data_IF_443498088899
#
_entry.id   IF_443498088899
#
_cell.length_a   1.000
_cell.length_b   1.000
_cell.length_c   1.000
_cell.angle_alpha   90.00
_cell.angle_beta   90.00
_cell.angle_gamma   90.00
#
_symmetry.space_group_name_H-M   'P 1'
#
loop_
_entity.id
_entity.type
_entity.pdbx_description
1 polymer ?
#
# COMPACT_ATOMS: atom_id res chain seq x y z
N UNK A 1 31.14 20.98 69.95
CA UNK A 1 29.62 20.53 69.72
C UNK A 1 28.72 20.75 68.47
N UNK A 2 28.41 20.08 67.22
CA UNK A 2 27.91 20.91 66.52
C UNK A 2 26.50 20.31 66.60
N UNK A 3 25.49 21.29 66.94
CA UNK A 3 24.18 21.28 67.51
C UNK A 3 23.57 20.58 66.03
N UNK A 4 23.03 18.54 65.91
CA UNK A 4 22.30 18.35 65.17
C UNK A 4 20.64 18.87 65.33
N UNK A 5 20.50 19.59 64.82
CA UNK A 5 18.82 20.40 64.72
C UNK A 5 18.00 19.49 63.94
N UNK A 6 17.61 18.92 64.40
CA UNK A 6 16.19 18.16 64.12
C UNK A 6 15.65 18.95 63.35
N UNK A 7 15.78 19.24 61.76
CA UNK A 7 14.91 19.54 61.04
C UNK A 7 14.19 18.45 60.51
N UNK A 8 12.74 18.09 59.77
CA UNK A 8 12.02 17.18 59.23
C UNK A 8 12.40 16.77 57.91
N UNK A 9 12.67 15.63 57.43
CA UNK A 9 13.62 15.11 55.74
C UNK A 9 14.29 16.01 55.10
N UNK A 10 15.14 16.69 54.84
CA UNK A 10 15.21 17.39 54.27
C UNK A 10 15.06 17.14 52.20
N UNK A 11 13.89 18.19 51.95
CA UNK A 11 13.26 18.36 50.90
C UNK A 11 13.78 17.51 49.44
N UNK A 12 14.92 17.69 49.52
CA UNK A 12 15.57 16.89 48.53
C UNK A 12 15.74 15.17 48.50
N UNK A 13 16.02 15.01 49.61
CA UNK A 13 15.71 13.37 49.97
C UNK A 13 14.45 13.29 50.66
N UNK A 14 13.49 13.72 50.78
CA UNK A 14 12.09 12.83 50.63
C UNK A 14 11.77 13.29 48.79
N UNK A 15 12.02 14.30 48.38
CA UNK A 15 12.01 13.95 46.69
C UNK A 15 12.77 13.38 45.83
N UNK A 16 13.73 12.43 46.28
CA UNK A 16 14.65 11.59 46.08
C UNK A 16 13.41 9.96 46.50
N UNK A 17 13.66 9.98 47.56
CA UNK A 17 12.65 8.78 48.29
C UNK A 17 11.13 8.37 47.13
N UNK A 18 10.77 9.63 47.04
CA UNK A 18 9.22 9.67 46.37
C UNK A 18 9.81 9.14 44.63
N UNK A 19 10.84 9.82 44.26
CA UNK A 19 10.96 9.39 42.91
C UNK A 19 11.17 7.78 42.56
N UNK A 20 12.23 7.62 43.73
CA UNK A 20 12.17 5.95 43.44
C UNK A 20 10.95 5.19 43.75
N UNK A 21 9.87 5.41 44.47
CA UNK A 21 8.73 4.73 45.13
C UNK A 21 7.93 4.99 43.95
N UNK A 22 8.06 5.88 43.09
CA UNK A 22 6.87 6.31 41.52
C UNK A 22 7.98 5.15 41.33
N UNK A 23 8.81 5.33 40.66
CA UNK A 23 9.39 4.42 39.63
C UNK A 23 9.79 2.67 40.53
N UNK A 24 9.05 2.48 41.28
CA UNK A 24 9.24 0.76 41.92
C UNK A 24 7.42 0.78 41.53
N UNK A 25 7.00 1.59 41.83
CA UNK A 25 5.37 1.60 41.78
C UNK A 25 5.16 1.65 40.35
N UNK A 26 5.93 2.28 39.06
CA UNK A 26 5.18 2.11 37.81
C UNK A 26 5.81 0.78 37.15
N UNK A 27 6.62 0.30 37.63
CA UNK A 27 7.59 -1.13 37.22
C UNK A 27 6.53 -2.41 37.79
N UNK A 28 5.71 -2.54 39.26
CA UNK A 28 4.69 -2.91 39.77
C UNK A 28 3.59 -2.85 38.73
N UNK A 29 3.09 -1.94 38.20
CA UNK A 29 1.85 -2.00 37.48
C UNK A 29 2.39 -2.36 36.33
N UNK A 30 3.39 -1.57 35.72
CA UNK A 30 3.68 -2.86 34.40
C UNK A 30 3.88 -4.48 34.68
N UNK A 31 4.41 -4.47 35.66
CA UNK A 31 4.18 -6.52 35.80
C UNK A 31 3.00 -6.68 35.55
N UNK A 32 2.17 -6.02 37.01
CA UNK A 32 0.57 -6.36 37.30
C UNK A 32 -0.26 -6.07 35.91
N UNK A 33 0.06 -5.43 34.71
CA UNK A 33 -0.47 -4.99 33.45
C UNK A 33 -0.39 -6.60 32.70
N UNK A 34 1.22 -6.75 32.83
CA UNK A 34 1.29 -8.25 31.86
C UNK A 34 1.01 -9.06 32.44
N UNK A 35 0.44 -9.36 33.72
CA UNK A 35 -0.14 -10.64 34.22
C UNK A 35 -1.65 -10.42 34.18
N UNK A 36 -2.44 -9.39 34.24
CA UNK A 36 -3.33 -9.24 33.64
C UNK A 36 -4.10 -9.61 32.12
N UNK A 37 -3.07 -9.04 31.47
CA UNK A 37 -3.17 -9.80 30.01
C UNK A 37 -2.84 -11.20 29.98
N UNK A 38 -1.55 -12.02 30.70
CA UNK A 38 -1.41 -13.05 30.07
C UNK A 38 -2.63 -14.05 30.83
N UNK A 39 -3.11 -13.62 32.24
CA UNK A 39 -4.65 -13.82 33.08
C UNK A 39 -5.90 -13.63 31.88
N UNK A 40 -6.20 -12.97 31.40
CA UNK A 40 -7.04 -12.74 30.05
C UNK A 40 -6.97 -13.68 29.37
N UNK A 41 -6.31 -13.51 28.36
CA UNK A 41 -5.61 -14.94 27.91
C UNK A 41 -5.77 -15.88 28.01
N UNK A 42 -5.49 -16.49 28.99
CA UNK A 42 -5.91 -17.92 30.15
C UNK A 42 -7.76 -18.19 29.89
N UNK A 43 -7.74 -17.24 30.17
CA UNK A 43 -9.38 -16.99 30.63
C UNK A 43 -10.42 -17.06 29.08
N UNK A 44 -10.02 -16.45 28.38
CA UNK A 44 -10.49 -16.01 26.82
C UNK A 44 -10.07 -17.90 26.40
N UNK A 45 -8.84 -18.50 26.58
CA UNK A 45 -9.02 -20.06 26.04
C UNK A 45 -10.21 -20.97 26.55
N UNK A 46 -10.85 -20.29 27.47
CA UNK A 46 -11.86 -20.88 28.14
C UNK A 46 -13.36 -20.76 27.99
N UNK A 47 -13.70 -19.58 26.90
CA UNK A 47 -14.41 -18.75 26.70
C UNK A 47 -14.84 -19.14 24.86
N UNK A 48 -16.20 -19.70 25.09
CA UNK A 48 -16.86 -20.83 24.08
C UNK A 48 -16.63 -19.79 23.05
N UNK A 49 -16.16 -19.68 21.48
CA UNK A 49 -16.07 -18.84 20.85
C UNK A 49 -16.95 -18.44 20.23
N UNK A 50 -17.08 -17.22 20.56
CA UNK A 50 -18.19 -16.64 19.64
C UNK A 50 -17.56 -15.72 18.71
N UNK A 51 -16.41 -16.10 18.19
CA UNK A 51 -16.18 -15.05 17.35
C UNK A 51 -16.53 -15.20 15.76
N UNK A 52 -17.51 -16.47 15.39
CA UNK A 52 -18.39 -16.22 14.29
C UNK A 52 -19.70 -15.19 14.12
N UNK A 53 -19.84 -14.48 15.45
CA UNK A 53 -21.11 -13.98 15.60
C UNK A 53 -20.27 -12.14 15.61
N UNK A 54 -19.41 -12.49 16.76
CA UNK A 54 -18.53 -11.34 16.56
C UNK A 54 -18.06 -10.51 15.23
N UNK A 55 -17.47 -11.52 14.21
CA UNK A 55 -16.97 -11.06 13.25
C UNK A 55 -18.04 -10.77 12.37
N UNK A 56 -19.33 -10.92 11.95
CA UNK A 56 -20.49 -10.89 11.34
C UNK A 56 -21.02 -9.81 12.20
N UNK A 57 -21.33 -9.72 13.13
CA UNK A 57 -21.45 -8.28 13.95
C UNK A 57 -20.69 -7.36 13.91
N UNK A 58 -19.38 -7.47 13.77
CA UNK A 58 -17.76 -6.18 13.36
C UNK A 58 -18.37 -6.30 11.66
N UNK A 59 -18.80 -7.11 10.76
CA UNK A 59 -18.71 -6.72 9.15
C UNK A 59 -19.94 -5.89 8.99
N UNK A 60 -21.23 -5.95 10.17
CA UNK A 60 -22.34 -5.29 9.69
C UNK A 60 -22.28 -3.63 10.41
N UNK A 61 -21.55 -3.58 11.56
CA UNK A 61 -21.56 -2.49 11.86
C UNK A 61 -20.16 -1.71 10.99
N UNK A 62 -19.09 -2.00 10.09
CA UNK A 62 -18.39 -1.33 9.24
C UNK A 62 -19.14 -1.10 7.94
N UNK A 63 -19.74 -2.03 7.38
CA UNK A 63 -20.75 -1.70 6.70
C UNK A 63 -21.96 -0.89 6.43
N UNK A 64 -22.41 -1.07 7.81
CA UNK A 64 -23.23 0.02 8.32
C UNK A 64 -22.98 2.00 8.29
N UNK A 65 -21.33 1.76 8.90
CA UNK A 65 -20.53 2.90 8.92
C UNK A 65 -20.42 3.02 7.52
N UNK A 66 -19.52 2.49 6.79
CA UNK A 66 -19.63 3.02 5.35
C UNK A 66 -20.34 3.79 4.55
N UNK A 67 -22.03 2.96 4.51
CA UNK A 67 -23.10 3.16 3.84
C UNK A 67 -23.20 4.14 4.56
N UNK A 68 -23.41 5.12 5.74
CA UNK A 68 -23.84 6.10 6.27
C UNK A 68 -22.46 7.44 5.86
N UNK A 69 -21.39 7.00 5.85
CA UNK A 69 -20.81 8.20 5.50
C UNK A 69 -20.60 8.03 3.68
N UNK A 70 -20.97 7.14 2.87
CA UNK A 70 -21.50 7.17 1.69
C UNK A 70 -22.26 8.47 1.59
N UNK A 71 -23.63 7.77 2.25
CA UNK A 71 -24.51 8.82 2.34
C UNK A 71 -24.52 10.27 2.64
N UNK A 72 -23.92 10.22 3.41
CA UNK A 72 -23.91 11.72 4.37
C UNK A 72 -22.85 12.63 2.92
N UNK A 73 -21.57 11.57 2.00
CA UNK A 73 -21.05 12.28 1.01
C UNK A 73 -21.44 12.79 0.08
N UNK A 74 -22.98 11.67 -0.23
CA UNK A 74 -23.78 11.67 -0.90
C UNK A 74 -24.96 12.85 -1.39
N UNK A 75 -25.47 13.29 -0.19
CA UNK A 75 -26.05 14.57 0.21
C UNK A 75 -25.33 15.71 0.49
N UNK A 76 -23.87 15.83 0.80
CA UNK A 76 -23.44 16.94 0.34
C UNK A 76 -23.10 17.34 -1.01
N UNK A 77 -22.76 16.48 -1.83
CA UNK A 77 -22.64 16.41 -3.16
C UNK A 77 -24.35 17.07 -3.79
N UNK A 78 -25.15 16.44 -3.70
CA UNK A 78 -26.76 16.65 -3.56
C UNK A 78 -27.14 18.32 -3.13
N UNK A 79 -26.95 18.63 -1.97
CA UNK A 79 -26.89 19.61 -1.40
C UNK A 79 -25.90 21.18 -1.92
N UNK A 80 -24.50 20.51 -2.52
CA UNK A 80 -23.40 21.35 -3.49
C UNK A 80 -24.06 21.68 -4.82
N UNK A 81 -24.91 20.75 -5.51
CA UNK A 81 -25.59 20.82 -6.91
C UNK A 81 -26.73 22.02 -6.19
N UNK A 82 -26.69 23.15 -7.60
CA UNK A 82 -27.37 23.97 -7.61
C UNK A 82 -28.31 23.63 -7.84
N UNK A 83 -29.78 23.89 -7.28
CA UNK A 83 -30.75 23.59 -7.13
C UNK A 83 -31.73 24.93 -8.37
N UNK A 84 -31.23 24.67 -9.42
CA UNK A 84 -31.95 25.65 -10.33
C UNK A 84 -33.65 25.47 -10.36
N UNK A 85 -34.14 26.85 -9.88
CA UNK A 85 -35.01 26.94 -9.84
C UNK A 85 -36.49 25.90 -10.14
N UNK A 86 -37.68 25.87 -9.54
CA UNK A 86 -38.76 25.59 -9.82
C UNK A 86 -39.58 26.93 -10.12
N UNK A 87 -39.43 27.20 -11.39
CA UNK A 87 -40.14 28.05 -11.84
C UNK A 87 -39.88 28.45 -13.11
N UNK A 88 -40.98 27.96 -14.06
CA UNK A 88 -41.27 28.83 -15.37
C UNK A 88 -40.75 29.49 -16.08
N UNK A 89 -40.84 28.71 -17.46
CA UNK A 89 -41.39 28.94 -18.61
C UNK A 89 -40.95 27.85 -19.94
N UNK A 90 -41.37 27.74 -20.78
CA UNK A 90 -41.59 27.02 -21.66
C UNK A 90 -40.90 27.58 -22.97
N UNK A 91 -39.91 26.80 -23.15
CA UNK A 91 -39.77 26.68 -25.05
C UNK A 91 -39.08 25.71 -25.02
N UNK A 92 -39.45 24.52 -25.97
CA UNK A 92 -38.85 23.44 -26.47
C UNK A 92 -37.67 23.75 -26.96
N UNK A 93 -36.53 22.50 -26.35
CA UNK A 93 -35.36 22.36 -26.95
C UNK A 93 -35.33 20.73 -27.33
N UNK A 94 -34.69 21.10 -28.93
CA UNK A 94 -34.75 20.11 -29.78
C UNK A 94 -33.87 19.05 -29.00
N UNK A 95 -33.85 18.36 -28.89
CA UNK A 95 -32.59 16.87 -28.53
C UNK A 95 -31.90 17.13 -30.38
N UNK A 96 -30.90 17.72 -29.54
CA UNK A 96 -29.63 17.51 -30.64
C UNK A 96 -28.75 16.37 -29.92
N UNK A 97 -28.89 15.30 -30.40
CA UNK A 97 -28.11 13.96 -30.29
C UNK A 97 -26.74 14.36 -30.78
N UNK A 98 -25.83 15.16 -29.83
CA UNK A 98 -24.25 15.51 -30.17
C UNK A 98 -23.61 13.74 -30.03
N UNK A 99 -23.44 13.55 -31.20
CA UNK A 99 -22.32 12.48 -31.74
C UNK A 99 -21.53 13.13 -31.56
N UNK A 100 -20.41 12.31 -30.97
CA UNK A 100 -19.23 12.86 -31.19
C UNK A 100 -18.64 12.98 -32.34
N UNK A 101 -18.51 14.47 -32.90
CA UNK A 101 -18.21 14.49 -33.95
C UNK A 101 -16.26 14.80 -34.20
N UNK A 102 -16.31 13.10 -34.84
CA UNK A 102 -14.15 12.72 -34.79
C UNK A 102 -13.69 13.85 -35.72
N UNK A 103 -14.28 14.09 -36.45
CA UNK A 103 -13.32 15.19 -37.08
C UNK A 103 -12.80 15.96 -36.82
N UNK A 104 -13.20 16.68 -35.81
CA UNK A 104 -12.31 17.88 -35.07
C UNK A 104 -10.69 17.46 -34.49
N UNK A 105 -10.73 15.85 -34.44
CA UNK A 105 -9.56 15.22 -33.92
C UNK A 105 -8.64 15.15 -34.85
N UNK A 106 -8.53 15.25 -36.43
CA UNK A 106 -7.88 14.77 -37.33
C UNK A 106 -7.70 16.36 -37.98
N UNK A 107 -7.91 17.19 -37.53
CA UNK A 107 -7.65 18.74 -37.96
C UNK A 107 -6.37 19.45 -36.85
N UNK A 108 -5.93 18.58 -36.12
CA UNK A 108 -5.27 19.35 -35.27
C UNK A 108 -3.65 19.30 -35.72
N UNK A 109 -3.20 20.44 -35.76
CA UNK A 109 -1.98 20.74 -36.62
C UNK A 109 -0.31 19.53 -36.65
N UNK A 110 -0.39 19.30 -37.67
CA UNK A 110 0.99 17.82 -37.37
C UNK A 110 2.19 19.02 -36.76
N UNK A 111 2.14 19.15 -35.63
CA UNK A 111 3.53 20.67 -34.97
C UNK A 111 3.83 19.83 -34.28
N UNK A 112 3.59 18.62 -33.39
CA UNK A 112 4.50 17.91 -32.20
C UNK A 112 5.34 16.82 -32.61
N UNK A 113 6.47 17.27 -32.89
CA UNK A 113 7.51 16.43 -33.26
C UNK A 113 7.19 14.43 -33.66
N UNK A 114 7.07 13.90 -34.66
CA UNK A 114 7.07 12.56 -34.69
C UNK A 114 6.94 11.80 -33.87
N UNK A 115 5.53 11.84 -33.59
CA UNK A 115 4.43 10.95 -32.60
C UNK A 115 5.16 9.14 -33.37
N UNK A 116 6.21 9.08 -32.78
CA UNK A 116 6.86 7.62 -33.43
C UNK A 116 5.79 6.47 -33.07
N UNK A 117 4.92 6.07 -34.47
CA UNK A 117 3.74 5.36 -34.35
C UNK A 117 3.94 4.07 -33.65
N UNK A 118 4.14 3.69 -32.11
CA UNK A 118 4.75 3.15 -31.97
C UNK A 118 3.75 1.74 -32.02
N UNK A 119 4.00 0.38 -32.63
CA UNK A 119 3.52 -0.83 -32.96
C UNK A 119 2.99 -1.70 -32.27
N UNK A 120 2.11 -1.47 -30.96
CA UNK A 120 1.73 -1.77 -29.90
C UNK A 120 0.86 -3.40 -30.33
N UNK A 121 1.52 -4.49 -30.72
CA UNK A 121 0.70 -5.62 -31.21
C UNK A 121 0.44 -6.38 -29.78
N UNK A 122 -0.34 -6.95 -28.92
CA UNK A 122 0.15 -7.67 -27.59
C UNK A 122 -0.25 -7.02 -26.84
N UNK A 123 -0.78 -7.69 -25.24
CA UNK A 123 -1.02 -7.32 -24.26
C UNK A 123 0.44 -6.39 -23.55
N UNK A 124 1.69 -7.47 -23.42
CA UNK A 124 2.80 -6.48 -22.77
C UNK A 124 3.01 -5.77 -23.72
N UNK A 125 3.18 -5.46 -24.84
CA UNK A 125 3.14 -4.18 -25.76
C UNK A 125 2.75 -3.37 -25.26
N UNK A 126 1.49 -3.19 -25.04
CA UNK A 126 0.63 -2.00 -25.30
C UNK A 126 0.86 -1.68 -23.56
N UNK A 127 1.09 -2.09 -22.83
CA UNK A 127 2.05 -1.85 -21.36
C UNK A 127 3.04 -1.38 -21.67
N UNK A 128 3.70 -1.95 -22.37
CA UNK A 128 4.94 -1.01 -22.47
C UNK A 128 5.14 0.02 -23.07
N UNK A 129 4.20 0.35 -24.48
CA UNK A 129 3.84 1.73 -25.35
C UNK A 129 3.04 2.79 -23.80
N UNK A 130 2.40 2.16 -23.13
CA UNK A 130 1.62 2.75 -21.81
C UNK A 130 2.88 3.42 -21.17
N UNK A 131 3.17 2.44 -20.69
CA UNK A 131 4.75 3.04 -19.80
C UNK A 131 5.89 4.01 -20.01
N UNK A 132 5.79 3.56 -21.75
CA UNK A 132 6.41 4.67 -22.23
C UNK A 132 6.02 5.87 -22.60
N UNK A 133 4.72 6.40 -22.50
CA UNK A 133 4.07 7.54 -22.69
C UNK A 133 3.16 7.82 -21.15
N UNK A 134 3.24 7.37 -20.45
CA UNK A 134 3.31 7.45 -19.25
C UNK A 134 4.65 8.12 -18.23
N UNK A 135 4.20 9.36 -17.85
CA UNK A 135 5.33 9.30 -17.21
C UNK A 135 6.02 9.22 -15.90
N UNK A 136 6.04 7.81 -15.66
CA UNK A 136 6.07 6.55 -14.24
C UNK A 136 7.18 7.08 -14.08
N UNK A 137 7.83 7.82 -12.65
CA UNK A 137 8.84 7.63 -12.16
C UNK A 137 9.23 6.93 -11.41
N UNK A 138 9.28 5.38 -12.04
CA UNK A 138 8.97 4.06 -11.32
C UNK A 138 11.09 4.81 -10.69
N UNK A 139 11.30 4.65 -9.69
CA UNK A 139 12.69 5.24 -9.51
C UNK A 139 13.27 3.92 -9.15
N UNK A 140 14.07 3.35 -10.07
CA UNK A 140 15.21 2.77 -10.46
C UNK A 140 15.74 2.29 -9.10
N UNK A 141 15.46 1.08 -8.61
CA UNK A 141 15.74 0.57 -7.20
C UNK A 141 17.32 0.56 -7.35
N UNK A 142 18.01 0.84 -6.33
CA UNK A 142 19.97 0.63 -6.08
C UNK A 142 19.79 -0.66 -4.80
N UNK A 143 18.99 -1.23 -4.26
CA UNK A 143 19.21 -2.07 -3.25
C UNK A 143 18.24 -3.01 -3.35
N UNK A 144 18.59 -4.23 -4.55
CA UNK A 144 17.09 -4.99 -5.02
C UNK A 144 17.31 -6.35 -3.70
N UNK A 145 18.94 -6.37 -2.87
CA UNK A 145 19.25 -7.20 -1.79
C UNK A 145 17.90 -6.67 -0.75
N UNK A 146 17.44 -5.48 -0.23
CA UNK A 146 16.62 -5.06 0.72
C UNK A 146 15.36 -5.43 0.57
N UNK A 147 15.09 -5.60 -1.17
CA UNK A 147 13.10 -5.96 -1.52
C UNK A 147 13.25 -7.36 -1.40
N UNK A 148 14.30 -8.01 -1.76
CA UNK A 148 14.14 -9.37 -1.97
C UNK A 148 13.50 -10.38 -1.00
N UNK A 149 13.72 -9.80 0.39
CA UNK A 149 13.14 -10.83 1.32
C UNK A 149 11.64 -10.22 1.44
N UNK A 150 11.44 -8.96 1.26
CA UNK A 150 9.41 -8.50 1.06
C UNK A 150 8.98 -9.32 0.33
N UNK A 151 9.47 -9.27 -1.07
CA UNK A 151 9.29 -9.61 -2.19
C UNK A 151 8.87 -11.30 -2.27
N UNK A 152 10.24 -11.70 -1.78
CA UNK A 152 10.04 -13.42 -1.07
C UNK A 152 8.68 -13.64 -0.35
N UNK A 153 8.87 -13.11 0.47
CA UNK A 153 7.23 -12.90 1.77
C UNK A 153 6.06 -12.84 0.79
N UNK A 154 6.02 -12.26 0.30
CA UNK A 154 4.52 -11.64 -1.04
C UNK A 154 4.38 -12.69 -1.76
N UNK A 155 5.37 -13.37 -2.68
CA UNK A 155 4.88 -14.29 -3.38
C UNK A 155 4.84 -15.64 -2.48
N UNK A 156 5.91 -16.07 -1.67
CA UNK A 156 5.18 -17.32 -0.64
C UNK A 156 4.14 -17.25 -0.29
N UNK A 157 3.67 -16.25 0.39
CA UNK A 157 1.79 -16.03 1.18
C UNK A 157 0.70 -16.19 -0.19
N UNK A 158 1.06 -15.96 -1.38
CA UNK A 158 0.29 -15.96 -2.52
C UNK A 158 0.45 -17.36 -2.70
N UNK A 159 1.74 -18.28 -3.06
CA UNK A 159 2.22 -19.14 -3.96
C UNK A 159 2.19 -20.61 -3.25
N UNK A 160 2.63 -20.42 -2.42
CA UNK A 160 2.66 -21.88 -1.19
C UNK A 160 1.08 -22.44 -0.99
N UNK A 161 0.51 -21.55 -0.68
CA UNK A 161 -1.25 -22.06 -0.39
C UNK A 161 -1.46 -23.07 -2.16
N UNK A 162 -1.27 -22.39 -3.12
CA UNK A 162 -1.06 -23.30 -4.32
C UNK A 162 -0.51 -24.34 -4.74
N UNK A 163 0.73 -24.01 -4.24
CA UNK A 163 1.69 -25.01 -3.93
C UNK A 163 1.01 -26.72 -3.28
N UNK A 164 0.82 -26.49 -2.08
CA UNK A 164 0.26 -27.33 -1.19
C UNK A 164 -0.89 -27.80 -1.75
N UNK A 165 -2.26 -27.38 -2.55
CA UNK A 165 -2.67 -28.00 -3.11
C UNK A 165 -2.37 -28.79 -4.92
N UNK A 166 -1.29 -28.21 -4.93
CA UNK A 166 -0.31 -29.14 -6.34
C UNK A 166 -0.37 -30.34 -5.88
N UNK A 167 0.79 -29.91 -4.62
CA UNK A 167 1.68 -31.35 -3.99
C UNK A 167 1.19 -31.46 -2.88
N UNK A 168 0.19 -32.19 -2.17
CA UNK A 168 -0.13 -31.94 -1.10
C UNK A 168 0.76 -33.24 -0.13
N UNK A 169 2.09 -33.76 -0.86
CA UNK A 169 2.49 -35.08 -0.44
C UNK A 169 4.38 -34.63 0.06
N UNK A 170 4.15 -33.38 -0.28
CA UNK A 170 5.60 -32.46 0.06
C UNK A 170 5.48 -32.33 1.43
N UNK A 171 6.83 -31.99 1.67
CA UNK A 171 7.12 -31.48 3.01
C UNK A 171 6.88 -30.08 3.37
N UNK A 172 6.69 -29.00 4.33
CA UNK A 172 6.74 -27.76 4.08
C UNK A 172 8.26 -27.00 3.48
N UNK A 173 9.13 -27.22 4.25
CA UNK A 173 10.56 -27.16 3.43
C UNK A 173 10.82 -27.49 2.15
N UNK A 174 10.38 -28.68 2.29
CA UNK A 174 10.29 -29.14 -0.01
C UNK A 174 9.33 -27.77 -0.97
N UNK A 175 8.21 -27.86 -0.19
CA UNK A 175 7.16 -26.79 -0.98
C UNK A 175 8.06 -24.85 -0.74
N UNK A 176 8.58 -24.57 0.12
CA UNK A 176 9.32 -23.67 0.31
C UNK A 176 10.59 -23.48 -0.64
N UNK A 177 11.42 -24.72 -0.94
CA UNK A 177 12.60 -24.77 -1.75
C UNK A 177 11.96 -24.71 -3.42
N UNK A 178 10.74 -24.92 -3.32
CA UNK A 178 9.92 -25.26 -5.30
C UNK A 178 9.35 -23.75 -5.10
N UNK A 179 8.73 -22.82 -4.53
CA UNK A 179 8.56 -21.55 -4.00
C UNK A 179 9.38 -20.49 -4.46
N UNK A 180 10.78 -21.01 -3.64
CA UNK A 180 11.67 -20.38 -3.72
C UNK A 180 12.15 -20.52 -5.31
N UNK A 181 12.66 -21.54 -5.99
CA UNK A 181 13.15 -21.66 -7.08
C UNK A 181 12.13 -20.99 -8.05
N UNK A 182 10.72 -21.04 -7.98
CA UNK A 182 9.77 -20.25 -9.13
C UNK A 182 9.79 -18.94 -8.61
N UNK A 183 10.75 -18.33 -7.36
CA UNK A 183 10.43 -16.79 -7.33
C UNK A 183 11.41 -16.24 -7.92
N UNK A 184 13.04 -17.47 -7.91
CA UNK A 184 13.88 -16.39 -8.61
C UNK A 184 14.03 -16.55 -10.19
N UNK A 185 13.42 -17.28 -10.62
CA UNK A 185 12.38 -16.97 -12.06
C UNK A 185 11.50 -16.33 -12.68
N UNK A 186 11.26 -15.70 -11.77
CA UNK A 186 10.20 -15.08 -11.72
C UNK A 186 10.59 -13.15 -11.90
N UNK A 187 9.25 -12.72 -12.82
CA UNK A 187 9.93 -11.26 -12.91
C UNK A 187 9.33 -10.11 -11.33
N UNK A 188 8.75 -10.81 -10.56
CA UNK A 188 8.23 -10.32 -9.46
C UNK A 188 9.74 -9.98 -8.25
N UNK A 189 10.68 -11.10 -8.55
CA UNK A 189 12.36 -11.10 -8.05
C UNK A 189 12.81 -9.37 -8.28
N UNK A 190 12.86 -8.69 -7.19
CA UNK A 190 13.47 -7.34 -8.05
C UNK A 190 15.09 -7.37 -8.27
N UNK A 191 15.79 -8.66 -8.50
CA UNK A 191 16.98 -9.13 -9.21
C UNK A 191 17.06 -9.24 -10.60
N UNK A 192 16.15 -9.44 -11.00
CA UNK A 192 15.53 -9.96 -12.37
C UNK A 192 15.13 -8.42 -12.87
N UNK A 193 14.80 -7.57 -12.01
CA UNK A 193 14.18 -6.34 -12.42
C UNK A 193 15.67 -5.41 -12.63
N UNK A 194 15.66 -4.23 -13.34
CA UNK A 194 16.41 -3.58 -13.94
C UNK A 194 16.65 -2.59 -12.64
N UNK A 195 18.35 -2.32 -12.13
CA UNK A 195 18.09 -2.15 -11.12
C UNK A 195 19.93 -1.10 -11.14
N UNK A 196 19.95 0.09 -10.69
CA UNK A 196 21.50 0.87 -10.52
C UNK A 196 21.98 0.16 -9.31
N UNK A 197 23.86 0.39 -9.43
CA UNK A 197 24.63 0.16 -8.63
C UNK A 197 24.58 1.12 -7.79
N UNK A 198 24.98 0.56 -6.16
CA UNK A 198 24.37 1.80 -5.12
C UNK A 198 25.12 2.80 -4.87
N UNK A 199 26.25 2.76 -5.71
CA UNK A 199 26.92 3.98 -6.03
C UNK A 199 26.62 4.83 -7.09
N UNK A 200 25.79 4.67 -7.55
CA UNK A 200 25.72 4.70 -9.17
C UNK A 200 24.97 6.31 -8.84
N UNK A 201 26.41 7.55 -9.96
CA UNK A 201 25.36 9.06 -9.74
C UNK A 201 23.62 9.06 -10.57
N UNK A 202 23.43 10.57 -10.21
CA UNK A 202 21.92 10.20 -10.61
C UNK A 202 21.99 10.80 -12.41
N UNK A 203 22.61 10.85 -12.77
CA UNK A 203 22.74 11.22 -14.40
C UNK A 203 23.20 9.45 -15.09
N UNK A 204 24.02 8.45 -14.30
CA UNK A 204 24.00 7.51 -14.50
C UNK A 204 22.92 6.17 -14.48
N UNK A 205 22.23 6.60 -13.28
CA UNK A 205 20.67 6.44 -13.14
C UNK A 205 19.40 6.56 -14.52
N UNK A 206 20.19 8.26 -14.73
CA UNK A 206 18.95 8.46 -16.09
C UNK A 206 19.58 8.14 -17.09
N UNK A 207 20.94 8.06 -17.32
CA UNK A 207 21.30 7.28 -18.78
C UNK A 207 20.81 5.90 -19.04
N UNK A 208 20.51 4.46 -17.50
CA UNK A 208 20.29 3.76 -17.09
C UNK A 208 18.77 3.44 -18.09
N UNK A 209 17.86 4.37 -17.32
CA UNK A 209 16.21 4.69 -17.59
C UNK A 209 16.60 4.83 -19.21
N UNK A 210 16.95 5.79 -19.49
CA UNK A 210 16.87 6.42 -21.33
C UNK A 210 17.50 4.88 -22.22
N UNK A 211 18.34 4.56 -21.53
CA UNK A 211 19.07 3.25 -22.10
C UNK A 211 18.14 2.03 -22.32
N UNK A 212 17.14 1.94 -21.27
CA UNK A 212 15.94 1.04 -21.14
C UNK A 212 14.59 1.46 -21.90
N UNK A 213 14.53 2.70 -21.70
CA UNK A 213 13.82 3.46 -22.65
C UNK A 213 13.73 3.35 -23.86
N UNK A 214 15.12 3.56 -24.35
CA UNK A 214 15.24 3.29 -26.02
C UNK A 214 15.22 2.06 -26.30
N UNK A 215 15.68 0.39 -25.43
CA UNK A 215 15.64 -0.62 -25.34
C UNK A 215 13.91 -0.78 -25.73
N UNK A 216 12.89 -0.59 -25.10
CA UNK A 216 11.52 -0.78 -25.40
C UNK A 216 10.92 -0.08 -26.61
N UNK A 217 11.82 1.16 -26.85
CA UNK A 217 11.12 1.94 -28.07
C UNK A 217 11.39 1.16 -29.16
N UNK A 218 12.90 0.85 -29.24
CA UNK A 218 13.66 0.15 -30.29
C UNK A 218 12.45 -1.41 -30.81
N UNK A 219 12.39 -1.97 -29.62
CA UNK A 219 11.51 -2.82 -29.69
C UNK A 219 10.05 -3.06 -30.09
N UNK A 220 9.02 -1.93 -29.86
CA UNK A 220 7.92 -1.28 -30.63
C UNK A 220 8.06 -0.24 -32.00
N UNK A 221 8.99 0.04 -32.13
CA UNK A 221 9.06 0.89 -33.11
C UNK A 221 9.94 0.51 -34.81
N UNK A 222 10.59 -1.01 -34.12
CA UNK A 222 11.14 -1.27 -35.31
C UNK A 222 10.34 -2.86 -36.35
N UNK A 223 8.65 -2.54 -35.93
CA UNK A 223 8.24 -2.94 -36.62
C UNK A 223 7.35 -2.80 -37.38
#
# INVERSE_FOLDING_TARGET
MGGKKAAGENSKKAAGNARKADAAASKKAAEDQKKAAEEEKQWAKGSKTNAKKEDAEAKKAEAARKKAEREALLAEEEASQPAKGKGANAKTAQKKTRGLDLSQLDDAPAGSKKASSLSATGIDNALDALSLASKDTSKIDRHPERRFKAAYAAFEERRLPEIEQENPGLRRNQRMDLCRKEFEKSEENPFNQVHAAVNASKEEIAALRESERKKVESRLGGK
#
